data_IF_322840050210
#
_entry.id   IF_322840050210
#
_cell.length_a   1.000
_cell.length_b   1.000
_cell.length_c   1.000
_cell.angle_alpha   90.00
_cell.angle_beta   90.00
_cell.angle_gamma   90.00
#
_symmetry.space_group_name_H-M   'P 1'
#
loop_
_entity.id
_entity.type
_entity.pdbx_description
1 polymer ?
#
# COMPACT_ATOMS: atom_id res chain seq x y z
N UNK A 1 -7.26 9.47 -22.02
CA UNK A 1 -6.61 9.38 -20.53
C UNK A 1 -5.44 8.84 -20.57
N UNK A 2 -4.92 9.82 -19.87
CA UNK A 2 -3.42 9.37 -19.13
C UNK A 2 -3.59 8.18 -18.49
N UNK A 3 -3.34 6.82 -18.82
CA UNK A 3 -2.94 6.36 -17.10
C UNK A 3 -1.73 6.77 -16.48
N UNK A 4 -1.49 7.25 -15.45
CA UNK A 4 -0.54 7.81 -14.96
C UNK A 4 0.21 6.87 -13.74
N UNK A 5 0.40 5.67 -14.33
CA UNK A 5 1.10 4.42 -13.90
C UNK A 5 2.12 4.94 -13.29
N UNK A 6 2.14 5.64 -12.27
CA UNK A 6 3.92 5.96 -11.49
C UNK A 6 4.64 4.42 -11.17
N UNK A 7 5.92 4.39 -11.64
CA UNK A 7 7.21 3.33 -11.46
C UNK A 7 7.46 3.40 -10.07
N UNK A 8 7.78 2.50 -9.92
CA UNK A 8 8.76 2.72 -8.29
C UNK A 8 10.13 2.30 -8.58
N UNK A 9 10.98 3.09 -8.35
CA UNK A 9 12.30 2.78 -8.40
C UNK A 9 13.19 1.98 -7.26
N UNK A 10 14.30 1.14 -7.32
CA UNK A 10 14.76 0.75 -6.65
C UNK A 10 15.78 1.92 -5.76
N UNK A 11 15.46 1.78 -4.43
CA UNK A 11 16.18 3.27 -3.34
C UNK A 11 15.38 4.77 -3.66
N UNK A 12 14.84 4.61 -4.55
CA UNK A 12 14.24 6.00 -4.96
C UNK A 12 12.17 5.87 -3.79
N UNK A 13 12.35 7.12 -2.81
CA UNK A 13 11.41 6.73 -2.02
C UNK A 13 10.47 8.43 -2.53
N UNK A 14 9.13 7.80 -3.02
CA UNK A 14 8.00 8.98 -3.44
C UNK A 14 7.23 8.67 -2.64
N UNK A 15 6.23 9.98 -2.52
CA UNK A 15 5.51 10.24 -1.43
C UNK A 15 3.76 10.79 -2.33
N UNK A 16 2.42 10.56 -1.89
CA UNK A 16 1.29 10.80 -2.41
C UNK A 16 0.45 10.85 -1.98
N UNK A 17 -0.79 11.37 -1.51
CA UNK A 17 -2.03 11.32 -0.82
C UNK A 17 -2.63 10.72 -1.45
N UNK A 18 -3.58 9.64 -1.07
CA UNK A 18 -4.90 8.42 -1.13
C UNK A 18 -5.95 8.81 -0.52
N UNK A 19 -7.31 8.62 -0.83
CA UNK A 19 -7.93 8.53 -0.44
C UNK A 19 -8.68 6.85 -0.48
N UNK A 20 -9.75 6.68 0.33
CA UNK A 20 -10.52 5.28 0.54
C UNK A 20 -11.45 5.31 -1.16
N UNK A 21 -11.72 6.19 -1.49
CA UNK A 21 -11.95 6.46 -3.08
C UNK A 21 -11.23 6.56 -4.08
N UNK A 22 -10.12 6.55 -3.81
CA UNK A 22 -8.49 6.48 -5.01
C UNK A 22 -7.83 6.00 -4.42
N UNK A 23 -7.94 4.75 -4.78
CA UNK A 23 -6.42 3.83 -4.90
C UNK A 23 -5.38 3.96 -5.27
N UNK A 24 -4.25 4.02 -4.59
CA UNK A 24 -2.83 4.21 -5.76
C UNK A 24 -2.15 2.87 -6.14
N UNK A 25 -1.81 2.71 -7.30
CA UNK A 25 -1.35 1.70 -7.81
C UNK A 25 0.00 1.98 -8.93
N UNK A 26 1.47 1.14 -8.19
CA UNK A 26 2.55 1.21 -8.70
C UNK A 26 3.49 0.20 -9.05
N UNK A 27 3.88 -0.12 -10.21
CA UNK A 27 4.59 -0.51 -10.63
C UNK A 27 5.89 -0.84 -10.57
N UNK A 28 6.54 -2.18 -9.70
CA UNK A 28 7.62 -2.40 -9.63
C UNK A 28 8.44 -3.69 -10.19
N UNK A 29 9.78 -3.32 -11.14
CA UNK A 29 9.99 -4.27 -11.76
C UNK A 29 11.38 -4.85 -11.34
N UNK A 30 11.95 -6.13 -11.12
CA UNK A 30 12.49 -6.50 -10.26
C UNK A 30 13.81 -5.96 -11.58
N UNK A 31 14.66 -5.48 -11.13
CA UNK A 31 16.18 -5.18 -11.65
C UNK A 31 17.10 -6.37 -11.88
N UNK A 32 18.01 -6.51 -13.12
CA UNK A 32 18.84 -7.91 -13.07
C UNK A 32 19.43 -7.71 -12.00
N UNK A 33 20.13 -8.94 -11.40
CA UNK A 33 20.43 -9.63 -10.37
C UNK A 33 19.79 -8.84 -8.62
N UNK A 34 18.67 -8.86 -8.70
CA UNK A 34 17.84 -9.02 -7.46
C UNK A 34 17.03 -9.93 -7.17
N UNK A 35 17.34 -10.82 -6.38
CA UNK A 35 16.14 -11.62 -6.37
C UNK A 35 14.82 -11.60 -4.84
N UNK A 36 15.86 -10.55 -3.75
CA UNK A 36 14.65 -9.68 -3.10
C UNK A 36 14.71 -8.88 -2.69
N UNK A 37 13.45 -7.99 -2.44
CA UNK A 37 12.87 -6.61 -2.25
C UNK A 37 11.78 -6.65 -1.10
N UNK A 38 11.87 -5.19 -0.03
CA UNK A 38 11.59 -5.04 0.86
C UNK A 38 10.80 -3.53 0.09
N UNK A 39 9.22 -3.58 0.27
CA UNK A 39 8.60 -2.52 0.08
C UNK A 39 8.35 -2.13 1.48
N UNK A 40 8.46 -1.15 1.95
CA UNK A 40 8.68 -0.21 3.00
C UNK A 40 7.40 1.25 2.56
N UNK A 41 6.33 1.15 3.47
CA UNK A 41 5.67 1.81 3.29
C UNK A 41 5.34 2.86 4.58
N UNK A 42 5.49 4.22 4.96
CA UNK A 42 5.45 5.26 6.32
C UNK A 42 4.26 6.16 5.86
N UNK A 43 4.05 6.79 6.44
CA UNK A 43 2.66 8.00 7.28
C UNK A 43 3.39 8.45 8.51
N UNK A 44 3.24 10.06 8.53
CA UNK A 44 3.48 10.25 9.83
C UNK A 44 1.89 10.59 10.41
N UNK A 45 0.89 9.72 10.00
CA UNK A 45 -0.03 9.57 10.72
C UNK A 45 -0.81 8.63 10.68
N UNK A 46 -1.29 8.16 11.95
CA UNK A 46 -1.59 6.84 12.21
C UNK A 46 -2.96 6.33 11.59
N UNK A 47 -3.56 7.36 11.45
CA UNK A 47 -5.26 7.33 10.84
C UNK A 47 -5.19 8.51 9.46
N UNK A 48 -6.03 7.71 8.70
CA UNK A 48 -7.22 6.69 8.42
C UNK A 48 -6.07 5.30 8.29
N UNK A 49 -6.85 4.27 8.37
CA UNK A 49 -6.41 3.12 8.65
C UNK A 49 -5.94 2.74 6.82
N UNK A 50 -4.94 2.36 6.63
CA UNK A 50 -4.47 1.77 5.16
C UNK A 50 -4.01 0.24 5.19
N UNK A 51 -4.39 -0.60 3.73
CA UNK A 51 -3.90 -1.69 3.65
C UNK A 51 -3.22 -1.28 2.21
N UNK A 52 -1.98 -2.45 2.41
CA UNK A 52 -0.78 -2.19 1.25
C UNK A 52 -0.98 -3.92 0.54
N UNK A 53 -1.33 -3.78 -0.57
CA UNK A 53 -1.05 -5.51 -1.25
C UNK A 53 -0.18 -5.72 -2.29
N UNK A 54 0.74 -6.97 -2.73
CA UNK A 54 1.53 -7.06 -3.43
C UNK A 54 0.68 -7.54 -4.32
N UNK A 55 0.31 -7.57 -5.70
CA UNK A 55 -0.11 -8.48 -6.63
C UNK A 55 0.55 -8.33 -7.65
N UNK A 56 0.51 -10.00 -8.27
CA UNK A 56 0.72 -9.78 -9.52
C UNK A 56 0.35 -8.94 -10.77
N UNK A 57 1.36 -8.82 -11.86
CA UNK A 57 0.89 -8.47 -13.36
C UNK A 57 0.11 -9.31 -13.63
N UNK A 58 0.37 -10.16 -13.84
CA UNK A 58 -1.19 -11.34 -14.72
C UNK A 58 -1.70 -11.82 -13.50
N UNK A 59 -2.93 -11.01 -14.34
CA UNK A 59 -4.43 -11.76 -13.75
C UNK A 59 -5.60 -11.62 -15.08
N UNK A 60 -6.08 -12.84 -15.61
CA UNK A 60 -7.02 -13.45 -15.78
C UNK A 60 -8.14 -12.73 -14.85
N UNK A 61 -9.35 -11.82 -14.78
CA UNK A 61 -10.13 -11.58 -13.81
C UNK A 61 -11.32 -12.41 -13.89
N UNK A 62 -11.49 -13.51 -12.62
CA UNK A 62 -12.73 -13.94 -12.38
C UNK A 62 -13.12 -12.71 -11.39
N UNK A 63 -14.82 -12.25 -12.37
CA UNK A 63 -15.48 -11.66 -11.73
C UNK A 63 -16.51 -12.33 -10.36
N UNK A 64 -16.52 -11.86 -9.39
CA UNK A 64 -17.44 -12.10 -7.94
C UNK A 64 -17.26 -11.10 -7.54
N UNK A 65 -18.32 -10.14 -7.44
CA UNK A 65 -18.08 -8.97 -6.96
C UNK A 65 -18.24 -8.67 -5.49
N UNK A 66 -17.74 -9.29 -4.32
CA UNK A 66 -17.40 -9.61 -3.03
C UNK A 66 -16.00 -10.13 -2.40
N UNK A 67 -15.20 -10.44 -3.41
CA UNK A 67 -13.86 -10.96 -3.23
C UNK A 67 -12.67 -10.57 -3.55
N UNK A 68 -12.90 -9.41 -4.28
CA UNK A 68 -11.40 -8.72 -4.80
C UNK A 68 -10.87 -7.68 -3.25
N UNK A 69 -10.75 -8.74 -2.32
CA UNK A 69 -10.04 -8.52 -1.36
C UNK A 69 -8.98 -9.70 -0.94
N UNK A 70 -7.47 -9.82 -1.18
CA UNK A 70 -6.76 -10.45 -0.76
C UNK A 70 -6.44 -11.81 -1.52
N UNK A 71 -6.39 -11.63 -2.46
CA UNK A 71 -5.33 -12.09 -3.83
C UNK A 71 -3.69 -11.42 -3.48
N UNK A 72 -3.22 -12.58 -2.67
CA UNK A 72 -1.45 -12.15 -2.67
C UNK A 72 -1.45 -11.81 -1.43
N UNK A 73 0.10 -10.98 -1.12
CA UNK A 73 0.32 -10.98 0.09
C UNK A 73 -0.06 -9.32 0.57
N UNK A 74 -0.75 -9.00 1.34
CA UNK A 74 -0.76 -8.16 2.44
C UNK A 74 -0.46 -7.67 3.46
N UNK A 75 -1.09 -6.29 3.89
CA UNK A 75 -0.67 -5.70 5.17
C UNK A 75 -1.33 -4.22 5.95
N UNK A 76 -2.22 -4.66 6.69
CA UNK A 76 -2.76 -3.20 7.14
C UNK A 76 -1.60 -2.57 8.01
N UNK A 77 -1.73 -1.34 7.64
CA UNK A 77 -0.76 -0.12 8.04
C UNK A 77 -1.56 0.71 9.09
N UNK A 78 -1.38 1.56 10.30
CA UNK A 78 -0.86 2.73 11.20
C UNK A 78 -0.37 3.93 10.56
N UNK A 79 0.75 3.18 10.62
CA UNK A 79 1.84 4.58 10.50
C UNK A 79 2.58 3.64 9.27
N UNK A 80 3.12 2.37 9.63
CA UNK A 80 4.16 1.68 8.67
C UNK A 80 3.82 0.32 8.64
N UNK A 81 4.16 0.05 7.30
CA UNK A 81 4.26 -1.50 7.03
C UNK A 81 5.54 -2.00 5.93
N UNK A 82 6.01 -2.97 6.20
CA UNK A 82 6.84 -3.34 5.21
C UNK A 82 6.92 -5.12 5.12
N UNK A 83 6.60 -5.62 3.90
CA UNK A 83 6.38 -6.51 2.79
C UNK A 83 7.54 -6.90 2.36
N UNK A 84 8.01 -8.44 2.32
CA UNK A 84 9.26 -8.65 2.25
C UNK A 84 8.71 -9.52 0.43
N UNK A 85 9.56 -9.16 -0.64
CA UNK A 85 9.04 -9.39 -1.40
C UNK A 85 10.27 -10.64 -2.53
N UNK A 86 9.72 -11.81 -2.67
CA UNK A 86 11.11 -12.50 -3.49
C UNK A 86 10.43 -12.29 -5.24
N UNK A 87 11.53 -12.64 -5.70
CA UNK A 87 11.69 -12.65 -7.29
C UNK A 87 10.57 -13.69 -8.06
N UNK A 88 11.32 -14.99 -7.36
CA UNK A 88 10.64 -15.91 -7.96
C UNK A 88 9.47 -16.55 -7.38
N UNK A 89 8.65 -15.79 -6.94
CA UNK A 89 6.90 -15.48 -6.35
C UNK A 89 6.49 -14.89 -7.27
N UNK A 90 6.85 -14.19 -8.59
CA UNK A 90 6.09 -13.19 -9.53
C UNK A 90 6.85 -13.42 -11.05
N UNK A 91 6.11 -14.09 -11.91
CA UNK A 91 6.77 -14.75 -12.83
C UNK A 91 6.92 -14.06 -14.14
N UNK A 92 6.35 -12.58 -13.75
CA UNK A 92 6.94 -11.40 -15.07
C UNK A 92 7.65 -10.89 -13.96
N UNK A 93 8.74 -10.97 -13.02
CA UNK A 93 9.52 -10.37 -12.41
C UNK A 93 9.28 -8.92 -12.20
N UNK A 94 8.05 -8.79 -11.71
CA UNK A 94 7.26 -7.35 -11.70
C UNK A 94 6.09 -7.38 -10.59
N UNK A 95 5.59 -6.65 -10.26
CA UNK A 95 4.41 -6.21 -9.37
C UNK A 95 3.92 -5.26 -9.22
N UNK A 96 2.86 -4.48 -8.60
CA UNK A 96 2.21 -3.77 -8.30
C UNK A 96 2.15 -3.42 -6.54
N UNK A 97 2.21 -2.75 -6.37
CA UNK A 97 1.63 -2.63 -5.13
C UNK A 97 1.00 -1.72 -4.88
N UNK A 98 -0.43 -1.76 -4.54
CA UNK A 98 -1.86 -1.57 -3.95
C UNK A 98 -1.91 -1.03 -3.03
N UNK A 99 -2.29 0.42 -3.21
CA UNK A 99 -2.27 1.03 -1.47
C UNK A 99 -3.87 1.60 -1.44
N UNK A 100 -4.65 1.17 -0.18
CA UNK A 100 -6.05 1.38 -0.20
C UNK A 100 -6.02 2.06 1.37
N UNK A 101 -7.03 3.11 1.26
CA UNK A 101 -7.52 3.68 2.44
C UNK A 101 -8.47 2.97 2.71
N UNK A 102 -9.01 3.35 4.34
CA UNK A 102 -10.04 2.32 4.51
C UNK A 102 -11.04 3.06 5.16
N UNK A 103 -12.10 2.95 5.14
CA UNK A 103 -13.42 4.34 5.79
C UNK A 103 -13.26 3.85 7.02
N UNK A 104 -12.77 3.12 7.11
CA UNK A 104 -12.91 2.46 8.92
C UNK A 104 -11.34 2.21 9.50
N UNK A 105 -11.27 1.97 10.43
CA UNK A 105 -10.15 1.50 11.38
C UNK A 105 -9.84 -0.23 11.66
N UNK A 106 -10.95 -0.36 11.65
CA UNK A 106 -11.66 -1.70 12.48
C UNK A 106 -10.00 -3.11 11.86
N UNK A 107 -10.01 -2.42 10.30
CA UNK A 107 -9.12 -2.90 9.42
C UNK A 107 -7.76 -3.20 10.29
N UNK A 108 -7.38 -1.89 10.86
CA UNK A 108 -5.95 -2.21 11.55
C UNK A 108 -6.24 -2.48 13.21
N UNK A 109 -7.08 -3.24 13.30
CA UNK A 109 -7.02 -3.50 15.14
C UNK A 109 -7.63 -2.39 15.78
N UNK A 110 -8.83 -1.76 14.96
CA UNK A 110 -9.68 -0.48 15.63
C UNK A 110 -10.73 -1.00 16.10
N UNK A 111 -10.82 -0.81 17.42
CA UNK A 111 -11.69 0.46 18.13
C UNK A 111 -11.30 0.21 19.27
N UNK A 112 -10.61 1.82 19.44
CA UNK A 112 -10.23 2.55 20.40
C UNK A 112 -11.25 3.83 20.35
N UNK A 113 -12.12 3.85 21.49
CA UNK A 113 -12.68 5.08 22.36
C UNK A 113 -12.13 6.04 22.46
N UNK A 114 -10.33 5.87 22.76
CA UNK A 114 -9.94 6.91 23.29
C UNK A 114 -8.14 6.78 22.83
N UNK A 115 -8.31 7.22 21.20
CA UNK A 115 -6.96 7.92 21.00
C UNK A 115 -6.65 9.04 21.48
N UNK A 116 -5.92 9.95 21.72
CA UNK A 116 -5.84 11.27 22.59
C UNK A 116 -6.27 12.39 21.31
N UNK A 117 -7.00 13.01 21.28
CA UNK A 117 -6.92 14.11 20.42
C UNK A 117 -6.40 15.22 20.82
N UNK A 118 -5.49 15.36 19.24
CA UNK A 118 -5.07 16.43 19.39
C UNK A 118 -6.01 17.59 19.46
N UNK A 119 -5.58 17.93 20.70
CA UNK A 119 -6.77 19.18 21.46
C UNK A 119 -6.76 20.25 20.08
N UNK A 120 -8.08 20.34 19.69
CA UNK A 120 -8.51 21.29 18.65
C UNK A 120 -8.64 21.08 16.65
N UNK A 121 -8.45 19.50 16.30
CA UNK A 121 -8.92 19.54 15.34
C UNK A 121 -9.78 18.13 15.33
N UNK A 122 -10.93 19.01 14.10
CA UNK A 122 -12.30 18.22 14.04
C UNK A 122 -11.82 17.51 13.53
N UNK A 123 -12.12 16.07 13.66
CA UNK A 123 -12.09 14.42 13.10
C UNK A 123 -12.79 14.56 11.72
N UNK A 124 -12.42 15.42 10.40
CA UNK A 124 -12.73 15.57 9.12
C UNK A 124 -13.06 13.99 8.56
N UNK A 125 -14.33 14.34 8.56
CA UNK A 125 -14.90 12.62 8.68
C UNK A 125 -15.11 12.58 6.91
N UNK A 126 -15.34 13.89 6.11
CA UNK A 126 -14.95 14.02 4.75
C UNK A 126 -13.82 13.67 3.71
N UNK A 127 -12.46 14.18 4.84
CA UNK A 127 -11.64 14.34 4.04
C UNK A 127 -10.79 13.38 4.72
N UNK A 128 -10.65 12.02 4.86
CA UNK A 128 -9.90 10.43 4.94
C UNK A 128 -8.87 9.96 3.60
N UNK A 129 -7.79 11.25 3.65
CA UNK A 129 -7.36 10.93 2.99
C UNK A 129 -5.49 10.61 3.71
N UNK A 130 -4.60 10.03 3.08
CA UNK A 130 -3.67 9.83 3.90
C UNK A 130 -2.20 10.30 2.68
N UNK A 131 -1.47 10.47 3.40
CA UNK A 131 -0.51 11.17 2.64
C UNK A 131 0.58 9.91 3.48
N UNK A 132 1.12 9.23 2.57
CA UNK A 132 1.62 8.14 2.18
C UNK A 132 3.23 7.71 1.51
N UNK A 133 4.43 7.45 2.29
CA UNK A 133 5.45 7.16 1.36
C UNK A 133 6.08 5.96 1.35
N UNK A 134 6.33 5.57 -0.56
CA UNK A 134 6.54 4.22 -0.70
C UNK A 134 8.43 4.11 -0.91
N UNK A 135 9.06 3.06 -0.23
CA UNK A 135 10.37 3.09 -1.00
C UNK A 135 10.42 1.62 -1.04
N UNK A 136 11.38 1.20 -2.13
CA UNK A 136 11.42 -0.24 -2.37
C UNK A 136 13.06 -0.58 -2.51
N UNK A 137 13.60 -1.40 -1.10
CA UNK A 137 14.78 -1.67 -1.53
C UNK A 137 15.19 -2.88 -1.06
N UNK A 138 16.73 -3.00 -1.92
CA UNK A 138 16.91 -5.00 -1.91
C UNK A 138 16.92 -5.17 -0.26
N UNK A 139 16.25 -6.15 0.06
CA UNK A 139 16.22 -7.11 0.89
C UNK A 139 18.00 -7.81 1.30
N UNK A 140 18.60 -7.01 2.38
CA UNK A 140 19.97 -7.83 2.73
C UNK A 140 19.88 -8.99 3.39
N UNK A 141 20.76 -9.86 2.66
CA UNK A 141 20.53 -11.58 3.10
C UNK A 141 22.11 -11.37 3.51
#
# INVERSE_FOLDING_TARGET
MGDSSLSCRTGEQFSFNTTAAQPQYFKYEFPEGVDSVIVKVTSNKAFPCSVISIQDVLCPVYDLDNNVAFIGMYQTMTKKAAITVQRKDFPSNSFYVVVVVKTEDQACGGSLPFYPFVEDEPVDQGHRQKTLSVLVSRAVT
#
